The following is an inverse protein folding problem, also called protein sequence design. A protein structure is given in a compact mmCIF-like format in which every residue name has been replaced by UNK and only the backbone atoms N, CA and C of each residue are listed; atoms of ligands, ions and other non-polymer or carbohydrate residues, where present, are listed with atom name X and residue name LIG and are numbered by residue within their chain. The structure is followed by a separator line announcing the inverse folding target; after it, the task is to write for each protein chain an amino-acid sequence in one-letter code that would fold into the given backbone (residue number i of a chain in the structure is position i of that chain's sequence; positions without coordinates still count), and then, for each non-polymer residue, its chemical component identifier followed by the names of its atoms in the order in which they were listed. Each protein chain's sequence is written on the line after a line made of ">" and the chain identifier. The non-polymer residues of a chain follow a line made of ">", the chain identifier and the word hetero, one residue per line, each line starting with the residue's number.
data_IF_312208424409
#
_entry.id   IF_312208424409
#
_cell.length_a   1.000
_cell.length_b   1.000
_cell.length_c   1.000
_cell.angle_alpha   90.00
_cell.angle_beta   90.00
_cell.angle_gamma   90.00
#
_symmetry.space_group_name_H-M   'P 1'
#
loop_
_entity.id
_entity.type
_entity.pdbx_description
1 polymer ?
#
# COMPACT_ATOMS: atom_id res chain seq x y z
N UNK A 1 -10.45 17.93 12.19
CA UNK A 1 -11.23 17.13 12.44
C UNK A 1 -10.28 15.51 13.27
N UNK A 2 -10.86 15.54 14.64
CA UNK A 2 -10.37 14.34 15.89
C UNK A 2 -10.19 12.79 15.00
N UNK A 3 -9.04 12.75 15.43
CA UNK A 3 -8.63 11.19 14.97
C UNK A 3 -9.27 9.94 15.79
N UNK A 4 -9.95 9.26 15.42
CA UNK A 4 -10.47 8.44 16.14
C UNK A 4 -9.15 7.26 16.82
N UNK A 5 -9.16 6.78 18.39
CA UNK A 5 -8.05 6.04 18.67
C UNK A 5 -8.32 4.44 17.61
N UNK A 6 -6.46 4.61 17.18
CA UNK A 6 -6.01 3.60 16.33
C UNK A 6 -5.51 2.76 17.04
N UNK A 7 -5.33 1.61 16.59
CA UNK A 7 -4.59 0.60 17.79
C UNK A 7 -2.99 0.82 18.10
N UNK A 8 -2.53 1.65 17.63
CA UNK A 8 -1.24 2.59 17.80
C UNK A 8 -1.75 4.00 17.61
N UNK A 9 -1.01 4.99 18.96
CA UNK A 9 -1.84 6.20 18.30
C UNK A 9 -0.79 7.14 18.03
N UNK A 10 0.56 6.64 18.24
CA UNK A 10 1.91 7.15 17.25
C UNK A 10 1.42 7.31 16.28
N UNK A 11 2.91 8.49 15.31
CA UNK A 11 2.68 8.56 13.93
C UNK A 11 3.03 7.55 13.35
N UNK A 12 2.70 6.81 11.92
CA UNK A 12 2.74 5.75 11.23
C UNK A 12 4.18 6.07 10.06
N UNK A 13 4.48 5.38 9.63
CA UNK A 13 5.22 5.41 8.24
C UNK A 13 4.78 4.16 7.45
N UNK A 14 4.60 4.29 6.01
CA UNK A 14 4.58 3.28 5.10
C UNK A 14 4.88 3.49 3.68
N UNK A 15 5.96 2.82 3.23
CA UNK A 15 7.02 2.07 2.37
C UNK A 15 6.42 1.34 1.30
N UNK A 16 5.07 0.77 1.53
CA UNK A 16 4.21 0.04 0.78
C UNK A 16 2.81 -0.08 0.12
N UNK A 17 2.52 0.86 -0.29
CA UNK A 17 0.73 0.71 -0.99
C UNK A 17 1.02 1.42 -2.57
N UNK A 18 -0.51 0.75 -2.91
CA UNK A 18 -0.45 0.63 -4.56
C UNK A 18 -1.35 2.22 -4.31
N UNK A 19 -1.18 3.21 -5.32
CA UNK A 19 -2.47 4.28 -5.19
C UNK A 19 -3.51 3.42 -6.23
N UNK A 20 -3.15 2.71 -7.01
CA UNK A 20 -4.62 1.97 -8.47
C UNK A 20 -5.35 1.29 -6.84
N UNK A 21 -4.85 0.59 -6.04
CA UNK A 21 -4.90 -0.16 -4.71
C UNK A 21 -6.15 0.76 -3.77
N UNK A 22 -5.58 1.63 -3.79
CA UNK A 22 -5.91 2.82 -2.67
C UNK A 22 -6.82 3.56 -2.98
N UNK A 23 -7.82 3.93 -3.63
CA UNK A 23 -9.29 4.48 -4.89
C UNK A 23 -10.36 4.49 -3.63
N UNK A 24 -10.52 5.42 -3.44
CA UNK A 24 -12.41 5.59 -2.79
C UNK A 24 -13.23 5.13 -3.83
N UNK A 25 -14.16 4.27 -3.21
CA UNK A 25 -15.29 3.57 -3.96
C UNK A 25 -16.33 4.37 -4.39
N UNK A 26 -16.64 5.92 -3.72
CA UNK A 26 -17.10 6.86 -4.15
C UNK A 26 -16.55 7.58 -5.02
N UNK A 27 -15.43 7.77 -5.61
CA UNK A 27 -14.50 8.65 -6.60
C UNK A 27 -14.65 7.44 -8.06
N UNK A 28 -13.91 6.14 -7.54
CA UNK A 28 -14.82 5.14 -8.88
C UNK A 28 -16.15 5.02 -9.16
N UNK A 29 -17.04 4.98 -8.68
CA UNK A 29 -18.50 5.53 -9.17
C UNK A 29 -18.60 6.74 -9.54
N UNK A 30 -18.09 7.88 -9.15
CA UNK A 30 -17.98 8.85 -9.57
C UNK A 30 -17.74 9.21 -11.00
N UNK A 31 -16.69 8.92 -11.40
CA UNK A 31 -15.54 8.60 -12.54
C UNK A 31 -16.62 7.50 -13.89
N UNK A 32 -17.02 6.71 -13.14
CA UNK A 32 -17.67 5.72 -13.83
C UNK A 32 -19.18 6.06 -14.66
N UNK A 33 -19.73 7.32 -13.52
CA UNK A 33 -21.18 7.82 -14.22
C UNK A 33 -20.71 8.74 -15.28
N UNK A 34 -19.98 9.33 -14.53
CA UNK A 34 -19.43 10.79 -15.29
C UNK A 34 -18.73 10.16 -17.13
N UNK A 35 -18.00 9.31 -17.18
CA UNK A 35 -17.80 8.78 -17.97
C UNK A 35 -18.35 7.73 -18.83
N UNK A 36 -19.47 7.51 -18.68
CA UNK A 36 -19.72 6.57 -18.88
C UNK A 36 -19.33 4.92 -19.27
N UNK A 37 -18.63 4.86 -18.05
CA UNK A 37 -17.98 3.25 -17.51
C UNK A 37 -18.97 2.57 -17.12
N UNK A 38 -19.70 1.42 -17.54
CA UNK A 38 -20.13 0.47 -16.57
C UNK A 38 -19.58 -0.38 -15.56
N UNK A 39 -20.09 -0.18 -14.34
CA UNK A 39 -19.26 -0.66 -13.19
C UNK A 39 -20.39 -1.49 -12.65
N UNK A 40 -19.85 -2.77 -11.80
CA UNK A 40 -20.37 -3.89 -11.23
C UNK A 40 -21.40 -3.52 -10.30
N UNK A 41 -21.42 -2.46 -9.70
CA UNK A 41 -22.42 -1.83 -8.87
C UNK A 41 -22.30 -0.16 -8.84
N UNK A 42 -24.14 0.26 -8.45
CA UNK A 42 -24.27 1.45 -8.07
C UNK A 42 -24.08 2.33 -7.05
N UNK A 43 -23.88 1.51 -5.85
CA UNK A 43 -23.92 1.82 -4.68
C UNK A 43 -22.36 1.43 -4.81
N UNK A 44 -21.88 2.11 -2.98
CA UNK A 44 -20.43 1.69 -2.80
C UNK A 44 -20.34 0.15 -2.29
N UNK A 45 -21.53 -0.60 -1.57
CA UNK A 45 -21.74 -1.65 -1.38
C UNK A 45 -22.27 -2.75 -2.06
N UNK A 46 -22.82 -2.11 -3.08
CA UNK A 46 -22.33 -2.93 -4.11
C UNK A 46 -21.33 -3.25 -4.81
N UNK A 47 -20.48 -1.97 -5.21
CA UNK A 47 -19.73 -2.23 -6.11
C UNK A 47 -18.49 -3.22 -5.15
N UNK A 48 -18.21 -3.02 -3.98
CA UNK A 48 -17.33 -3.37 -2.52
C UNK A 48 -17.62 -5.19 -2.85
N UNK A 49 -18.94 -5.48 -3.21
CA UNK A 49 -18.41 -7.07 -3.24
C UNK A 49 -17.92 -7.41 -4.21
N UNK A 50 -18.08 -6.62 -5.62
CA UNK A 50 -17.05 -7.32 -6.64
C UNK A 50 -15.58 -6.74 -6.66
N UNK A 51 -15.32 -5.54 -6.33
CA UNK A 51 -13.66 -5.37 -6.01
C UNK A 51 -13.13 -6.00 -4.40
N UNK A 52 -13.63 -5.80 -3.66
CA UNK A 52 -13.21 -6.26 -2.24
C UNK A 52 -13.32 -8.04 -2.24
N UNK A 53 -12.56 -8.61 -1.19
CA UNK A 53 -12.28 -9.83 -0.63
C UNK A 53 -12.08 -10.05 0.74
N UNK A 54 -12.92 -10.79 1.88
CA UNK A 54 -12.25 -10.81 3.12
C UNK A 54 -11.88 -12.94 3.26
N UNK A 55 -12.16 -13.84 2.19
CA UNK A 55 -11.42 -15.09 2.30
C UNK A 55 -10.19 -15.05 1.54
N UNK A 56 -9.17 -15.63 1.81
CA UNK A 56 -8.16 -16.08 1.04
C UNK A 56 -8.83 -16.33 -0.81
N UNK A 57 -7.87 -16.16 -1.18
CA UNK A 57 -7.58 -16.30 -2.68
C UNK A 57 -6.05 -16.62 -3.30
N UNK A 58 -5.93 -16.64 -4.87
CA UNK A 58 -4.50 -16.39 -4.87
C UNK A 58 -4.46 -15.17 -5.76
N UNK A 59 -3.21 -15.10 -5.49
CA UNK A 59 -2.88 -13.99 -6.29
C UNK A 59 -3.05 -13.70 -8.21
N UNK A 60 -3.29 -14.35 -8.55
CA UNK A 60 -3.92 -13.76 -9.86
C UNK A 60 -5.40 -13.51 -10.19
N UNK A 61 -5.96 -14.40 -9.01
CA UNK A 61 -7.58 -13.89 -8.70
C UNK A 61 -7.55 -12.53 -7.77
N UNK A 62 -6.66 -12.13 -7.07
CA UNK A 62 -6.38 -11.16 -6.88
C UNK A 62 -6.23 -9.88 -7.62
N UNK A 63 -5.30 -10.16 -8.95
CA UNK A 63 -4.65 -8.84 -9.84
C UNK A 63 -5.99 -8.80 -10.21
N UNK A 64 -7.18 -9.85 -10.76
CA UNK A 64 -8.58 -9.59 -11.36
C UNK A 64 -9.61 -9.00 -11.10
N UNK A 65 -9.40 -8.41 -9.92
CA UNK A 65 -10.19 -6.88 -9.31
C UNK A 65 -9.88 -5.86 -9.65
N UNK A 66 -8.60 -5.52 -10.04
CA UNK A 66 -8.56 -4.47 -11.01
C UNK A 66 -9.16 -3.81 -12.13
N UNK A 67 -9.30 -5.28 -12.54
CA UNK A 67 -10.06 -5.11 -14.48
C UNK A 67 -11.67 -4.58 -13.77
N UNK A 68 -12.53 -4.61 -12.71
CA UNK A 68 -13.99 -4.00 -12.42
C UNK A 68 -13.75 -2.25 -12.16
N UNK A 69 -12.75 -1.95 -12.08
CA UNK A 69 -13.15 -0.29 -11.72
C UNK A 69 -12.00 0.29 -12.30
N UNK A 70 -10.43 0.06 -12.72
CA UNK A 70 -9.66 0.48 -13.63
C UNK A 70 -10.14 1.63 -14.61
N UNK A 71 -11.27 0.56 -15.36
CA UNK A 71 -11.46 1.42 -16.82
C UNK A 71 -11.94 2.62 -16.27
N UNK A 72 -13.06 3.06 -15.18
CA UNK A 72 -13.46 4.09 -15.06
C UNK A 72 -12.28 5.45 -14.56
N UNK A 73 -11.15 5.10 -14.23
CA UNK A 73 -9.79 5.81 -13.70
C UNK A 73 -8.84 5.71 -14.89
N UNK A 74 -8.44 5.02 -15.27
CA UNK A 74 -7.38 4.80 -16.40
C UNK A 74 -7.80 5.72 -17.78
N UNK A 75 -6.81 6.75 -18.31
CA UNK A 75 -7.30 7.48 -18.87
C UNK A 75 -8.01 9.03 -18.70
N UNK A 76 -8.29 9.20 -17.82
CA UNK A 76 -8.75 10.71 -17.36
C UNK A 76 -7.87 11.53 -16.20
N UNK A 77 -7.59 12.27 -16.34
CA UNK A 77 -6.35 13.71 -16.38
C UNK A 77 -7.26 13.87 -14.75
N UNK A 78 -8.45 14.42 -14.73
CA UNK A 78 -8.96 14.82 -13.59
C UNK A 78 -8.90 13.63 -12.37
N UNK A 79 -9.31 12.50 -13.05
CA UNK A 79 -9.25 10.93 -11.77
C UNK A 79 -7.82 10.76 -11.28
N UNK A 80 -6.87 10.91 -12.37
CA UNK A 80 -5.88 10.03 -11.51
C UNK A 80 -5.03 11.10 -11.11
N UNK A 81 -5.77 12.60 -11.33
CA UNK A 81 -4.90 14.03 -10.11
C UNK A 81 -5.89 13.69 -8.80
N UNK A 82 -6.70 13.45 -8.45
CA UNK A 82 -8.37 12.88 -8.02
C UNK A 82 -8.12 11.90 -6.77
N UNK A 83 -7.85 10.96 -7.33
CA UNK A 83 -7.37 9.58 -6.50
C UNK A 83 -5.71 9.76 -5.79
N UNK A 84 -4.95 10.57 -6.41
CA UNK A 84 -3.72 11.03 -5.67
C UNK A 84 -3.97 11.91 -4.69
N UNK A 85 -4.52 13.22 -4.86
CA UNK A 85 -5.05 13.95 -3.78
C UNK A 85 -5.66 13.25 -2.52
N UNK A 86 -6.94 12.69 -2.82
CA UNK A 86 -7.67 11.99 -1.95
C UNK A 86 -7.41 10.95 -1.14
N UNK A 87 -5.73 10.19 -1.71
CA UNK A 87 -5.20 9.10 -1.08
C UNK A 87 -3.74 10.07 -0.01
N UNK A 88 -3.79 10.83 -0.77
CA UNK A 88 -2.73 12.05 1.11
C UNK A 88 -4.09 11.79 1.94
N UNK A 89 -4.85 12.57 1.83
CA UNK A 89 -5.84 12.32 3.06
C UNK A 89 -6.02 11.38 3.56
N UNK A 90 -6.60 10.60 2.97
CA UNK A 90 -6.91 9.32 4.14
C UNK A 90 -6.06 8.64 4.24
N UNK A 91 -4.35 8.59 4.04
CA UNK A 91 -3.38 8.76 5.17
C UNK A 91 -3.22 9.17 6.09
N UNK A 92 -3.18 10.46 5.96
CA UNK A 92 -3.48 12.09 7.22
C UNK A 92 -4.34 11.36 7.73
N UNK A 93 -5.64 10.89 7.40
CA UNK A 93 -6.49 10.18 8.63
C UNK A 93 -6.07 9.13 9.55
N UNK A 94 -5.26 8.04 8.93
CA UNK A 94 -4.75 7.21 9.38
C UNK A 94 -3.63 7.84 10.33
N UNK A 95 -3.23 8.59 10.36
CA UNK A 95 -2.07 9.05 11.54
C UNK A 95 -0.64 8.90 10.27
N UNK A 96 -0.90 8.79 9.40
CA UNK A 96 0.59 8.04 8.41
C UNK A 96 1.32 9.85 8.07
N UNK A 97 3.01 9.93 8.78
CA UNK A 97 3.49 11.09 8.86
C UNK A 97 4.31 10.57 7.03
N UNK A 98 4.79 9.81 7.05
CA UNK A 98 5.52 9.56 5.78
C UNK A 98 4.83 7.95 4.88
N UNK A 99 4.92 8.57 3.59
CA UNK A 99 4.15 7.34 2.62
C UNK A 99 5.14 7.27 1.19
N UNK A 100 5.15 6.21 0.57
CA UNK A 100 5.65 6.10 -0.15
C UNK A 100 4.66 4.86 -1.40
N UNK A 101 4.06 5.85 -2.23
CA UNK A 101 2.97 5.38 -2.64
C UNK A 101 3.63 4.75 -3.82
N UNK A 102 3.39 3.47 -4.13
CA UNK A 102 3.50 3.35 -5.37
C UNK A 102 2.49 3.10 -6.96
N UNK A 103 2.74 2.88 -8.54
CA UNK A 103 1.47 2.64 -9.28
C UNK A 103 2.55 1.98 -10.46
N UNK A 104 1.61 1.68 -11.20
CA UNK A 104 2.00 1.56 -12.69
C UNK A 104 1.63 2.59 -13.42
N UNK A 105 1.99 3.82 -14.11
CA UNK A 105 2.09 4.85 -14.77
C UNK A 105 1.41 4.19 -16.37
N UNK A 106 1.77 3.27 -16.43
CA UNK A 106 0.87 2.29 -17.95
C UNK A 106 -0.45 2.34 -18.14
N UNK A 107 -0.20 1.55 -16.87
CA UNK A 107 -2.22 1.58 -16.14
C UNK A 107 -3.09 2.65 -15.99
N UNK A 108 -2.51 3.31 -16.08
CA UNK A 108 -3.29 4.71 -16.03
C UNK A 108 -3.27 5.65 -17.66
N UNK A 109 -2.28 5.14 -18.18
CA UNK A 109 -2.19 5.82 -19.55
C UNK A 109 -2.77 5.57 -20.32
N UNK A 110 -3.69 6.32 -21.24
CA UNK A 110 -3.96 6.03 -22.50
C UNK A 110 -3.36 6.63 -23.68
N UNK A 111 -2.14 6.68 -23.76
CA UNK A 111 -1.20 7.26 -25.32
C UNK A 111 -2.10 7.01 -26.54
N UNK A 112 -3.08 7.80 -26.86
CA UNK A 112 -3.44 7.98 -28.89
C UNK A 112 -3.41 6.85 -29.59
N UNK A 113 -3.92 5.25 -29.04
CA UNK A 113 -3.98 4.34 -29.94
C UNK A 113 -5.67 3.59 -29.65
N UNK A 114 -6.55 4.04 -30.70
CA UNK A 114 -7.70 3.37 -31.05
C UNK A 114 -7.99 2.16 -31.61
N UNK A 115 -8.31 1.39 -30.93
CA UNK A 115 -8.70 0.80 -29.75
C UNK A 115 -7.65 0.15 -29.68
N UNK A 116 -6.69 0.27 -28.42
CA UNK A 116 -6.66 -1.37 -27.70
C UNK A 116 -7.24 -1.96 -26.49
N UNK A 117 -7.44 -2.92 -26.79
CA UNK A 117 -8.01 -4.08 -25.75
C UNK A 117 -7.42 -4.44 -24.58
N UNK A 118 -7.99 -4.16 -23.68
CA UNK A 118 -7.51 -4.53 -22.64
C UNK A 118 -6.75 -5.51 -22.17
N UNK A 119 -5.72 -5.85 -22.68
CA UNK A 119 -5.08 -7.39 -22.70
C UNK A 119 -3.45 -7.19 -22.68
N UNK A 120 -2.53 -5.85 -22.65
CA UNK A 120 -1.61 -5.66 -22.93
C UNK A 120 -0.87 -6.96 -22.48
N UNK A 121 0.37 -7.61 -23.49
CA UNK A 121 0.91 -8.61 -22.71
C UNK A 121 2.18 -7.80 -22.26
N UNK A 122 3.11 -8.75 -21.06
CA UNK A 122 3.91 -8.28 -20.18
C UNK A 122 4.72 -7.20 -20.31
N UNK A 123 4.54 -6.10 -20.05
CA UNK A 123 5.02 -4.84 -20.52
C UNK A 123 6.57 -4.64 -20.60
N UNK A 124 6.94 -5.81 -19.29
CA UNK A 124 8.13 -5.94 -18.60
C UNK A 124 9.08 -6.63 -19.69
N UNK A 125 8.93 -7.55 -20.71
CA UNK A 125 9.12 -8.46 -21.49
C UNK A 125 10.07 -7.11 -22.88
N UNK A 126 8.84 -6.04 -22.97
CA UNK A 126 9.70 -4.77 -24.00
C UNK A 126 10.57 -4.53 -23.84
N UNK A 127 10.32 -3.43 -22.27
CA UNK A 127 11.31 -2.27 -22.08
C UNK A 127 12.71 -2.89 -21.36
N UNK A 128 12.70 -3.86 -20.41
CA UNK A 128 13.85 -4.31 -19.92
C UNK A 128 15.30 -4.56 -20.93
N UNK A 129 15.60 -4.70 -22.04
CA UNK A 129 16.38 -5.26 -22.69
C UNK A 129 16.65 -3.49 -23.52
N UNK A 130 16.00 -2.40 -23.44
CA UNK A 130 16.04 -1.26 -23.85
C UNK A 130 16.63 -0.04 -22.94
N UNK A 131 16.02 -0.46 -21.68
CA UNK A 131 16.76 0.27 -20.65
C UNK A 131 18.05 -0.42 -20.21
N UNK A 132 18.26 -1.42 -20.76
CA UNK A 132 19.72 -1.90 -19.83
C UNK A 132 18.92 -3.11 -18.45
N UNK A 133 17.87 -3.20 -18.47
CA UNK A 133 17.29 -4.20 -17.13
C UNK A 133 16.81 -5.09 -18.05
N UNK A 134 17.46 -6.48 -16.83
CA UNK A 134 17.15 -8.03 -17.28
C UNK A 134 15.80 -8.61 -16.63
N UNK A 135 14.34 -7.85 -16.10
CA UNK A 135 13.45 -8.15 -15.96
C UNK A 135 12.85 -7.26 -15.47
N UNK A 136 11.84 -6.66 -15.18
CA UNK A 136 10.78 -5.89 -14.39
C UNK A 136 10.66 -5.45 -13.11
N UNK A 137 11.14 -4.01 -13.69
CA UNK A 137 10.91 -3.06 -12.06
C UNK A 137 11.11 -3.43 -10.54
N UNK A 138 12.15 -3.96 -10.87
CA UNK A 138 12.65 -4.69 -9.05
C UNK A 138 13.85 -3.76 -8.54
N UNK A 139 13.07 -2.76 -8.09
CA UNK A 139 13.97 -3.04 -6.89
C UNK A 139 14.30 -4.26 -6.07
N UNK A 140 15.08 -4.95 -7.00
CA UNK A 140 15.31 -6.15 -6.20
C UNK A 140 16.58 -5.38 -4.93
N UNK A 141 16.43 -4.55 -4.44
CA UNK A 141 17.89 -4.08 -3.54
C UNK A 141 17.99 -5.12 -2.81
N UNK A 142 18.71 -6.26 -3.20
CA UNK A 142 19.52 -7.38 -2.37
C UNK A 142 21.00 -6.51 -1.57
N UNK A 143 19.90 -5.26 -0.99
CA UNK A 143 21.17 -4.72 -0.19
C UNK A 143 20.46 -5.26 1.64
N UNK A 144 21.54 -6.16 1.77
CA UNK A 144 21.40 -7.19 3.04
C UNK A 144 20.96 -5.83 4.44
N UNK A 145 20.41 -4.83 4.23
CA UNK A 145 20.17 -3.87 5.11
C UNK A 145 18.76 -3.01 4.61
N UNK A 146 17.93 -3.31 3.38
CA UNK A 146 16.58 -3.34 3.39
C UNK A 146 15.70 -3.12 4.24
N UNK A 147 14.86 -2.83 4.49
CA UNK A 147 13.58 -3.17 4.69
C UNK A 147 12.68 -3.90 4.28
N UNK A 148 12.52 -5.26 5.01
CA UNK A 148 11.35 -6.02 4.76
C UNK A 148 9.72 -5.04 4.84
N UNK A 149 8.97 -5.04 3.59
CA UNK A 149 8.07 -4.49 3.58
C UNK A 149 7.00 -5.37 3.63
N UNK A 150 6.50 -5.72 4.81
CA UNK A 150 5.26 -6.59 5.51
C UNK A 150 4.32 -5.71 5.08
N UNK A 151 3.12 -7.01 4.53
CA UNK A 151 1.96 -6.74 4.72
C UNK A 151 0.92 -7.80 5.29
N UNK A 152 0.65 -7.81 6.13
CA UNK A 152 0.22 -8.77 7.42
C UNK A 152 -1.41 -9.09 6.86
N UNK A 153 -2.53 -8.28 6.88
CA UNK A 153 -3.49 -8.74 6.28
C UNK A 153 -3.39 -9.32 4.52
N UNK A 154 -2.71 -8.01 3.65
CA UNK A 154 -2.65 -8.57 2.13
C UNK A 154 -2.03 -10.35 2.21
N UNK A 155 -1.01 -10.86 3.20
CA UNK A 155 0.04 -11.56 2.88
C UNK A 155 -1.15 -13.10 2.96
N UNK A 156 -2.32 -12.56 4.21
CA UNK A 156 -3.24 -13.59 4.43
C UNK A 156 -4.32 -13.62 2.92
N UNK A 157 -4.41 -12.78 2.16
CA UNK A 157 -5.90 -12.68 1.76
C UNK A 157 -5.37 -13.17 0.28
N UNK A 158 -3.96 -12.53 0.29
CA UNK A 158 -3.24 -13.29 -1.18
C UNK A 158 -3.05 -14.65 -1.16
N UNK A 159 -3.25 -15.53 0.25
CA UNK A 159 -2.88 -16.92 0.21
C UNK A 159 -0.76 -16.66 -0.08
N UNK A 160 -0.23 -15.69 0.15
CA UNK A 160 1.17 -15.93 0.18
C UNK A 160 1.65 -16.18 1.76
N UNK A 161 0.79 -16.02 2.60
CA UNK A 161 1.10 -16.23 4.18
C UNK A 161 -0.25 -17.73 4.78
N UNK A 162 0.37 -18.51 5.30
CA UNK A 162 -0.74 -19.11 6.22
C UNK A 162 -1.76 -18.67 6.97
N UNK A 163 -2.73 -19.68 6.33
CA UNK A 163 -4.33 -18.60 7.34
C UNK A 163 -3.68 -18.52 8.82
N UNK A 164 -3.35 -19.07 9.72
CA UNK A 164 -2.84 -19.06 10.97
C UNK A 164 -1.93 -18.20 10.99
N UNK A 165 -2.23 -17.07 11.44
CA UNK A 165 -1.38 -15.74 11.95
C UNK A 165 -0.47 -15.75 13.11
N UNK A 166 -0.22 -16.98 13.65
CA UNK A 166 0.60 -16.83 14.65
C UNK A 166 2.01 -17.91 13.97
N UNK A 167 2.22 -18.62 12.66
CA UNK A 167 3.37 -18.71 12.08
C UNK A 167 3.24 -17.65 10.77
N UNK A 168 3.27 -16.51 10.78
CA UNK A 168 3.70 -15.53 10.30
C UNK A 168 4.85 -15.66 9.85
N UNK A 169 5.76 -15.21 9.14
CA UNK A 169 6.75 -14.68 9.14
C UNK A 169 7.49 -13.31 10.03
N UNK A 170 6.36 -12.32 9.88
CA UNK A 170 7.30 -10.67 10.90
C UNK A 170 7.05 -11.32 12.44
N UNK A 171 6.93 -12.85 12.77
CA UNK A 171 6.91 -13.09 14.24
C UNK A 171 8.66 -13.41 14.14
N UNK A 172 9.14 -13.90 13.41
CA UNK A 172 10.64 -14.32 13.40
C UNK A 172 11.13 -13.16 13.16
N UNK A 173 10.81 -12.41 11.78
CA UNK A 173 11.60 -10.79 11.96
C UNK A 173 11.73 -9.88 13.32
N UNK A 174 10.57 -10.12 14.00
CA UNK A 174 10.49 -9.65 15.40
C UNK A 174 11.48 -9.75 16.23
N UNK A 175 11.70 -10.90 16.53
CA UNK A 175 12.77 -12.22 17.27
C UNK A 175 13.50 -12.22 17.03
N UNK A 176 14.22 -11.66 15.49
CA UNK A 176 15.48 -11.83 15.16
C UNK A 176 15.88 -9.81 14.93
N UNK A 177 14.89 -9.02 15.10
CA UNK A 177 15.33 -7.49 15.08
C UNK A 177 15.72 -7.55 13.53
N UNK A 178 15.45 -7.98 12.83
CA UNK A 178 15.38 -7.33 11.66
C UNK A 178 14.45 -5.87 11.03
N UNK A 179 15.33 -5.51 9.94
CA UNK A 179 14.25 -4.39 9.29
C UNK A 179 13.32 -4.79 8.94
N UNK A 180 12.24 -4.14 9.17
CA UNK A 180 10.42 -4.30 8.18
C UNK A 180 9.98 -3.35 8.85
N UNK A 181 8.68 -2.90 7.62
CA UNK A 181 7.99 -1.94 8.50
C UNK A 181 6.65 -2.78 8.00
N UNK A 182 5.38 -1.90 8.47
CA UNK A 182 4.30 -2.45 8.06
C UNK A 182 3.72 -1.63 6.89
N UNK A 183 2.18 -2.43 6.41
CA UNK A 183 2.23 -1.90 5.30
C UNK A 183 0.70 -2.25 4.92
N UNK A 184 -0.17 -1.32 4.18
CA UNK A 184 -1.44 -1.95 3.84
C UNK A 184 -1.67 -2.72 1.99
N UNK A 185 -1.02 -2.47 0.94
CA UNK A 185 -0.81 -3.03 0.11
C UNK A 185 -1.53 -1.87 -0.85
N UNK A 186 -2.95 -2.93 -0.92
CA UNK A 186 -3.89 -2.27 -1.45
C UNK A 186 -5.83 -2.39 -0.79
N UNK A 187 -5.37 -1.55 0.26
CA UNK A 187 -6.85 -1.31 1.29
C UNK A 187 -7.90 -1.28 0.69
N UNK A 188 -7.86 -0.81 -0.47
CA UNK A 188 -9.32 -0.70 -1.36
C UNK A 188 -9.75 -2.46 -1.42
N UNK A 189 -9.10 -3.52 -1.73
CA UNK A 189 -9.37 -4.89 -2.34
C UNK A 189 -9.66 -5.25 -1.01
N UNK A 190 -8.31 -5.03 0.01
CA UNK A 190 -8.71 -5.97 1.08
C UNK A 190 -9.48 -5.55 2.08
N UNK A 191 -10.05 -4.84 1.99
CA UNK A 191 -11.19 -3.75 2.40
C UNK A 191 -10.28 -2.95 4.27
N UNK A 192 -9.08 -2.62 4.09
CA UNK A 192 -8.78 -2.45 5.28
C UNK A 192 -8.22 -1.10 5.17
N UNK A 193 -7.15 -0.57 6.64
CA UNK A 193 -6.71 0.95 7.07
C UNK A 193 -5.48 0.03 7.54
N UNK A 194 -4.63 0.75 7.63
CA UNK A 194 -2.95 0.56 8.20
C UNK A 194 -3.58 -0.14 9.90
N UNK A 195 -4.75 0.44 10.35
CA UNK A 195 -4.99 -0.18 11.56
C UNK A 195 -5.76 -1.69 12.15
N UNK A 196 -5.63 -2.18 10.47
CA UNK A 196 -6.47 -3.64 10.56
C UNK A 196 -4.82 -4.66 10.34
N UNK A 197 -3.89 -3.81 9.87
CA UNK A 197 -2.33 -4.78 9.94
C UNK A 197 -1.77 -4.67 11.48
N UNK A 198 -1.69 -3.16 11.90
CA UNK A 198 -1.41 -3.34 13.21
C UNK A 198 -2.19 -3.59 14.38
N UNK A 199 -3.76 -4.14 14.17
CA UNK A 199 -4.30 -5.03 14.99
C UNK A 199 -4.31 -6.37 14.76
N UNK A 200 -3.80 -6.83 13.32
CA UNK A 200 -3.75 -8.52 13.44
C UNK A 200 -2.23 -9.04 14.49
N UNK A 201 -1.64 -7.97 14.24
CA UNK A 201 -0.13 -8.26 14.47
C UNK A 201 -0.36 -7.76 16.19
N UNK A 202 -1.14 -7.08 16.60
CA UNK A 202 -1.28 -6.89 17.92
C UNK A 202 -1.51 -8.37 18.74
N UNK A 203 -2.91 -8.45 18.35
CA UNK A 203 -3.72 -9.33 18.76
C UNK A 203 -3.41 -10.78 18.66
N UNK A 204 -2.69 -11.23 17.20
CA UNK A 204 -1.94 -12.57 16.85
C UNK A 204 -1.00 -13.19 16.88
N UNK A 205 0.24 -11.77 16.70
CA UNK A 205 1.97 -11.20 17.01
C UNK A 205 2.10 -11.19 17.75
N UNK A 206 1.56 -10.88 18.69
CA UNK A 206 2.25 -10.38 20.23
C UNK A 206 2.91 -9.21 20.26
N UNK A 207 2.66 -7.97 19.21
CA UNK A 207 3.45 -6.89 18.53
C UNK A 207 2.87 -6.17 20.26
N UNK A 208 3.89 -5.34 20.85
CA UNK A 208 3.83 -4.09 21.77
C UNK A 208 3.83 -3.02 21.36
N UNK A 209 3.63 -1.75 21.78
CA UNK A 209 3.53 -0.42 21.46
C UNK A 209 5.51 0.28 21.16
N UNK A 210 6.63 -0.44 21.90
CA UNK A 210 7.64 -0.37 21.64
C UNK A 210 7.80 -1.13 20.82
N UNK A 211 7.69 -2.47 20.12
CA UNK A 211 7.81 -2.76 18.71
C UNK A 211 7.07 -1.83 17.71
N UNK A 212 6.05 -1.17 17.68
CA UNK A 212 5.54 -0.33 16.54
C UNK A 212 6.23 0.55 16.71
N UNK A 213 6.68 1.47 17.81
CA UNK A 213 7.61 2.44 17.57
C UNK A 213 9.13 2.18 17.00
N UNK A 214 9.16 1.01 16.85
CA UNK A 214 10.79 0.46 16.13
C UNK A 214 10.89 0.36 14.78
N UNK A 215 9.24 -0.81 14.57
CA UNK A 215 9.36 -0.68 13.09
C UNK A 215 8.79 0.53 11.96
N UNK A 216 8.36 1.89 13.03
CA UNK A 216 8.45 2.75 12.59
C UNK A 216 9.48 3.87 11.90
N UNK A 217 10.13 3.85 13.23
CA UNK A 217 11.49 4.02 13.08
C UNK A 217 12.31 3.64 11.91
N UNK A 218 12.55 2.13 12.05
CA UNK A 218 13.20 1.37 10.94
C UNK A 218 12.52 1.90 9.27
N UNK A 219 10.91 2.31 9.38
CA UNK A 219 10.81 2.24 7.81
C UNK A 219 11.52 3.64 7.27
N UNK A 220 11.56 4.46 8.07
CA UNK A 220 11.95 6.16 8.22
C UNK A 220 13.66 6.04 7.73
N UNK A 221 14.49 5.09 8.54
CA UNK A 221 15.84 5.32 8.28
C UNK A 221 16.26 4.51 6.90
N UNK A 222 15.04 3.18 6.56
CA UNK A 222 15.08 3.33 5.35
C UNK A 222 14.16 3.37 3.97
N UNK A 223 13.55 4.82 4.23
CA UNK A 223 12.75 5.52 3.41
C UNK A 223 13.86 6.05 2.32
N UNK A 224 13.32 6.33 0.92
CA UNK A 224 13.82 6.62 -0.19
C UNK A 224 14.48 8.19 -0.32
N UNK A 225 13.96 9.12 1.31
CA UNK A 225 14.23 10.28 1.47
C UNK A 225 15.65 10.46 1.52
N UNK A 226 15.79 11.89 0.88
CA UNK A 226 17.20 12.69 1.11
C UNK A 226 17.85 12.61 2.34
N UNK A 227 18.95 12.03 2.83
CA UNK A 227 19.55 12.28 4.19
C UNK A 227 18.79 13.43 5.10
N UNK A 228 19.13 14.73 4.89
CA UNK A 228 18.14 15.33 5.46
C UNK A 228 16.55 15.43 6.18
N UNK A 229 16.21 15.44 4.58
CA UNK A 229 14.20 15.24 4.91
C UNK A 229 14.49 13.85 5.80
N UNK A 230 14.79 12.82 5.22
CA UNK A 230 15.17 11.25 6.68
C UNK A 230 15.16 11.53 7.91
N UNK A 231 16.63 12.66 8.24
CA UNK A 231 16.52 12.56 9.87
C UNK A 231 15.53 14.42 10.44
N UNK A 232 14.75 14.54 9.75
CA UNK A 232 13.64 15.44 9.79
C UNK A 232 12.35 14.19 10.23
N UNK A 233 12.10 13.76 9.60
CA UNK A 233 11.44 12.69 9.41
C UNK A 233 11.62 11.98 11.24
N UNK A 234 13.11 11.66 11.16
CA UNK A 234 13.37 10.67 12.48
C UNK A 234 13.16 11.45 13.94
N UNK A 235 13.38 12.87 13.83
CA UNK A 235 13.52 13.81 15.30
C UNK A 235 11.95 13.91 14.90
N UNK A 236 11.07 14.18 14.21
CA UNK A 236 9.74 14.35 14.39
C UNK A 236 8.79 13.07 15.39
N UNK A 237 9.55 11.73 14.55
CA UNK A 237 9.15 10.30 15.04
C UNK A 237 9.52 10.08 16.97
N UNK A 238 10.97 10.41 17.20
CA UNK A 238 11.04 10.69 18.15
C UNK A 238 10.75 11.31 19.20
N UNK A 239 10.40 12.70 18.75
CA UNK A 239 9.52 13.57 19.59
C UNK A 239 8.32 12.88 20.00
N UNK A 240 7.66 12.47 19.04
CA UNK A 240 6.24 11.79 18.78
C UNK A 240 6.01 10.77 19.88
N UNK A 241 7.57 9.84 20.30
CA UNK A 241 7.08 8.82 20.87
C UNK A 241 7.77 8.92 22.22
N UNK A 242 8.50 10.08 22.40
CA UNK A 242 9.10 10.54 23.75
C UNK A 242 10.42 9.52 23.86
N UNK A 243 11.23 9.43 22.89
CA UNK A 243 12.28 9.28 22.87
C UNK A 243 13.60 10.09 22.88
N UNK A 244 14.86 10.36 23.63
CA UNK A 244 15.43 11.00 23.68
C UNK A 244 16.12 10.97 22.39
N UNK A 245 16.92 11.94 21.95
CA UNK A 245 17.14 12.22 20.62
C UNK A 245 18.76 11.69 20.82
N UNK A 246 19.41 10.97 20.23
CA UNK A 246 21.11 10.42 20.42
C UNK A 246 21.78 11.53 19.66
N UNK A 247 21.76 12.44 20.51
CA UNK A 247 22.81 13.62 20.44
C UNK A 247 24.38 12.80 20.34
N UNK A 248 24.90 12.50 19.59
CA UNK A 248 25.95 11.57 19.50
C UNK A 248 26.96 12.48 18.46
#
# INVERSE_FOLDING_TARGET
>A
MERAPGVFGGPKVELHVHLDGAIRPETILYFGRKRGIPLPGDTVEELLKYVSYDTPLTLPQFLEKFNYYMPAIAGDREAVRRIAYEFVETKAKEGITYVEVRYSPHLLANSGVDPIPWGQADVLSYLCPQLGFRSACLILLFMLNSPKQVCPWSSYLTGACSPDFTKHPVIQFKKDRANYSLNTDDPLIFNSTIDKDYGIVKEHMGFTEEEFKRVNINAAQSSFLPEKEKQELLNKLHEAYGMVPNTS
#
